data_IF_569845208032
#
_entry.id   IF_569845208032
#
_cell.length_a   1.000
_cell.length_b   1.000
_cell.length_c   1.000
_cell.angle_alpha   90.00
_cell.angle_beta   90.00
_cell.angle_gamma   90.00
#
_symmetry.space_group_name_H-M   'P 1'
#
loop_
_entity.id
_entity.type
_entity.pdbx_description
1 polymer ?
#
# COMPACT_ATOMS: atom_id res chain seq x y z
N UNK A 1 9.30 3.52 21.97
CA UNK A 1 8.74 2.65 22.62
C UNK A 1 8.27 1.27 21.81
N UNK A 2 8.00 0.44 22.44
CA UNK A 2 7.67 -0.91 21.89
C UNK A 2 6.44 -1.16 21.73
N UNK A 3 6.11 -1.71 20.44
CA UNK A 3 5.34 -2.43 19.88
C UNK A 3 4.71 -3.65 20.48
N UNK A 4 3.05 -3.70 20.32
CA UNK A 4 2.62 -5.01 20.41
C UNK A 4 1.23 -5.15 19.52
N UNK A 5 1.75 -6.76 18.86
CA UNK A 5 1.06 -7.27 17.75
C UNK A 5 -1.01 -7.03 18.02
N UNK A 6 -1.57 -5.89 17.19
CA UNK A 6 -3.25 -6.17 17.78
C UNK A 6 -3.54 -6.92 16.64
N UNK A 7 -3.46 -7.00 15.60
CA UNK A 7 -3.70 -7.99 14.38
C UNK A 7 -2.72 -8.49 12.81
N UNK A 8 -3.27 -9.60 13.20
CA UNK A 8 -2.62 -10.02 11.83
C UNK A 8 -3.24 -10.63 10.89
N UNK A 9 -3.18 -9.81 9.55
CA UNK A 9 -3.98 -10.64 8.57
C UNK A 9 -2.93 -11.44 7.34
N UNK A 10 -3.39 -13.01 7.39
CA UNK A 10 -2.26 -13.63 6.95
C UNK A 10 -3.30 -15.50 6.22
N UNK A 11 -3.08 -16.03 5.55
CA UNK A 11 -4.15 -16.86 4.77
C UNK A 11 -5.94 -16.48 5.44
N UNK A 12 -6.80 -17.76 5.66
CA UNK A 12 -8.07 -16.94 6.03
C UNK A 12 -8.51 -15.27 6.75
N UNK A 13 -7.50 -14.90 7.24
CA UNK A 13 -7.29 -14.39 8.06
C UNK A 13 -7.44 -12.59 7.37
N UNK A 14 -6.50 -12.07 6.57
CA UNK A 14 -6.63 -11.49 5.27
C UNK A 14 -7.98 -11.66 4.78
N UNK A 15 -8.41 -12.82 3.92
CA UNK A 15 -9.99 -12.92 3.24
C UNK A 15 -10.80 -12.38 4.33
N UNK A 16 -10.96 -12.89 5.32
CA UNK A 16 -12.20 -12.27 6.45
C UNK A 16 -12.15 -11.08 7.33
N UNK A 17 -10.85 -10.33 7.28
CA UNK A 17 -10.39 -9.47 8.36
C UNK A 17 -11.07 -8.34 7.18
N UNK A 18 -11.23 -8.31 6.02
CA UNK A 18 -11.76 -7.13 4.87
C UNK A 18 -13.47 -7.39 4.30
N UNK A 19 -13.61 -6.04 3.96
CA UNK A 19 -14.78 -6.15 3.65
C UNK A 19 -14.12 -6.21 1.94
N UNK A 20 -15.20 -6.79 0.79
CA UNK A 20 -15.16 -6.77 -0.71
C UNK A 20 -15.71 -5.63 -1.12
N UNK A 21 -15.11 -4.87 -1.91
CA UNK A 21 -15.86 -3.67 -2.53
C UNK A 21 -16.40 -4.49 -4.20
N UNK A 22 -17.42 -4.07 -4.57
CA UNK A 22 -17.31 -4.33 -5.54
C UNK A 22 -18.60 -3.36 -6.01
N UNK A 23 -19.07 -2.34 -5.81
CA UNK A 23 -19.16 -1.00 -6.22
C UNK A 23 -18.32 -0.29 -7.51
N UNK A 24 -18.45 0.23 -8.72
CA UNK A 24 -18.33 1.43 -9.31
C UNK A 24 -16.51 1.66 -8.99
N UNK A 25 -15.47 1.74 -9.62
CA UNK A 25 -14.24 2.25 -8.90
C UNK A 25 -14.31 3.72 -9.00
N UNK A 26 -13.83 4.70 -7.84
CA UNK A 26 -14.27 5.90 -7.66
C UNK A 26 -13.36 6.34 -8.33
N UNK A 27 -11.96 5.93 -8.76
CA UNK A 27 -11.18 6.81 -9.43
C UNK A 27 -11.57 6.33 -11.22
N UNK A 28 -12.40 6.33 -11.14
CA UNK A 28 -13.03 5.63 -12.59
C UNK A 28 -12.32 4.99 -14.01
N UNK A 29 -11.86 4.51 -12.85
CA UNK A 29 -10.88 2.97 -13.37
C UNK A 29 -11.38 2.19 -14.59
N UNK A 30 -10.80 1.48 -15.76
CA UNK A 30 -11.14 0.43 -16.28
C UNK A 30 -11.15 -0.69 -15.83
N UNK A 31 -12.23 -1.02 -14.30
CA UNK A 31 -12.31 -2.34 -13.55
C UNK A 31 -13.34 -2.01 -13.37
N UNK A 32 -13.65 -3.71 -12.81
CA UNK A 32 -14.81 -4.15 -12.11
C UNK A 32 -14.71 -4.89 -11.42
N UNK A 33 -14.34 -4.77 -9.80
CA UNK A 33 -14.60 -5.36 -8.64
C UNK A 33 -15.50 -6.54 -8.06
N UNK A 34 -14.87 -7.62 -7.59
CA UNK A 34 -16.05 -8.60 -7.38
C UNK A 34 -15.98 -8.80 -6.01
N UNK A 35 -17.24 -9.17 -5.55
CA UNK A 35 -17.91 -9.54 -4.33
C UNK A 35 -16.67 -11.03 -4.49
N UNK A 36 -16.41 -11.25 -2.98
CA UNK A 36 -15.25 -12.32 -2.51
C UNK A 36 -16.03 -13.73 -3.15
N UNK A 37 -17.61 -14.39 -3.41
CA UNK A 37 -17.75 -15.57 -3.93
C UNK A 37 -17.45 -15.24 -5.84
N UNK A 38 -17.49 -14.00 -6.31
CA UNK A 38 -17.34 -14.25 -8.10
C UNK A 38 -15.97 -14.17 -7.85
N UNK A 39 -15.14 -13.58 -6.88
CA UNK A 39 -13.92 -13.51 -7.43
C UNK A 39 -13.20 -15.27 -7.27
N UNK A 40 -13.05 -15.52 -5.98
CA UNK A 40 -13.01 -17.14 -6.12
C UNK A 40 -13.58 -18.19 -6.95
N UNK A 41 -15.06 -17.72 -7.77
CA UNK A 41 -15.45 -18.87 -9.06
C UNK A 41 -14.74 -18.18 -10.32
N UNK A 42 -14.18 -16.97 -10.17
CA UNK A 42 -12.82 -16.71 -11.24
C UNK A 42 -11.47 -16.70 -11.04
N UNK A 43 -11.24 -17.21 -9.83
CA UNK A 43 -9.92 -17.90 -9.26
C UNK A 43 -8.96 -16.29 -9.25
N UNK A 44 -9.69 -15.46 -9.06
CA UNK A 44 -8.93 -13.93 -8.88
C UNK A 44 -8.26 -13.94 -7.57
N UNK A 45 -8.44 -14.62 -6.50
CA UNK A 45 -7.35 -15.29 -5.43
C UNK A 45 -7.56 -16.16 -4.80
N UNK A 46 -6.44 -16.86 -4.00
CA UNK A 46 -6.22 -18.29 -3.78
C UNK A 46 -5.67 -17.93 -2.20
N UNK A 47 -5.84 -19.09 -1.61
CA UNK A 47 -5.18 -19.36 0.03
C UNK A 47 -4.25 -20.21 -0.31
N UNK A 48 -3.01 -19.87 0.35
CA UNK A 48 -2.15 -21.55 0.42
C UNK A 48 -2.31 -21.35 1.77
N UNK A 49 -2.93 -22.61 2.43
CA UNK A 49 -3.05 -23.29 3.49
C UNK A 49 -1.91 -23.87 4.27
N UNK A 50 -0.72 -24.14 3.18
CA UNK A 50 0.30 -24.85 3.90
C UNK A 50 1.65 -23.22 4.30
N UNK A 51 1.40 -22.45 3.51
CA UNK A 51 2.37 -21.12 4.16
C UNK A 51 1.69 -19.96 4.23
N UNK A 52 0.69 -19.72 4.32
CA UNK A 52 -0.74 -18.67 4.80
C UNK A 52 -0.17 -17.22 3.98
N UNK A 53 0.30 -17.72 2.76
CA UNK A 53 0.43 -16.87 1.65
C UNK A 53 -0.64 -16.45 0.93
N UNK A 54 -1.56 -15.39 0.34
CA UNK A 54 -2.67 -14.87 0.14
C UNK A 54 -2.30 -14.33 -1.59
N UNK A 55 -2.63 -14.98 -2.59
CA UNK A 55 -2.85 -14.63 -3.55
C UNK A 55 -3.69 -13.46 -4.13
N UNK A 56 -3.64 -12.68 -4.29
CA UNK A 56 -5.08 -11.56 -5.18
C UNK A 56 -4.05 -11.02 -6.34
N UNK A 57 -5.34 -11.23 -7.80
CA UNK A 57 -4.56 -10.97 -8.53
C UNK A 57 -6.35 -10.29 -9.05
N UNK A 58 -6.01 -10.28 -11.34
CA UNK A 58 -6.83 -9.69 -11.74
C UNK A 58 -7.66 -11.02 -12.93
N UNK A 59 -8.31 -10.61 -13.52
CA UNK A 59 -8.23 -11.29 -15.01
C UNK A 59 -7.64 -11.41 -15.71
N UNK A 60 -6.83 -12.51 -16.35
CA UNK A 60 -5.88 -12.41 -17.31
C UNK A 60 -5.91 -13.28 -18.44
N UNK A 61 -7.24 -13.96 -18.71
CA UNK A 61 -7.76 -14.59 -19.58
C UNK A 61 -8.75 -14.70 -20.42
N UNK A 62 -9.75 -13.49 -19.77
CA UNK A 62 -10.89 -13.61 -20.44
C UNK A 62 -10.63 -12.12 -21.18
N UNK A 63 -11.44 -11.38 -22.42
CA UNK A 63 -11.53 -10.47 -23.50
C UNK A 63 -13.09 -9.96 -22.96
N UNK A 64 -13.15 -8.29 -22.59
CA UNK A 64 -14.18 -7.87 -22.25
C UNK A 64 -14.24 -6.87 -23.21
N UNK A 65 -15.45 -5.88 -23.24
CA UNK A 65 -15.94 -4.84 -23.86
C UNK A 65 -15.64 -3.49 -23.53
N UNK A 66 -15.57 -2.87 -23.78
CA UNK A 66 -14.65 -1.19 -23.41
C UNK A 66 -15.67 -0.44 -22.40
N UNK A 67 -16.82 -1.28 -22.12
CA UNK A 67 -18.04 -0.77 -20.73
C UNK A 67 -17.95 -1.65 -19.58
N UNK A 68 -17.27 -2.86 -20.16
CA UNK A 68 -17.40 -3.85 -18.97
C UNK A 68 -16.07 -3.99 -17.68
N UNK A 69 -15.06 -3.36 -17.82
CA UNK A 69 -14.11 -3.38 -16.69
C UNK A 69 -13.41 -4.85 -17.12
N UNK A 70 -12.29 -4.51 -16.67
CA UNK A 70 -11.09 -6.21 -16.20
C UNK A 70 -11.67 -6.60 -14.61
N UNK A 71 -12.01 -7.88 -14.34
CA UNK A 71 -12.44 -8.06 -13.07
C UNK A 71 -11.16 -7.92 -12.12
N UNK A 72 -11.63 -7.27 -11.06
CA UNK A 72 -10.65 -6.98 -10.04
C UNK A 72 -11.03 -7.10 -8.54
N UNK A 73 -10.06 -7.18 -7.37
CA UNK A 73 -10.28 -6.89 -6.19
C UNK A 73 -10.41 -6.05 -5.62
N UNK A 74 -10.92 -5.36 -4.90
CA UNK A 74 -10.95 -4.27 -4.22
C UNK A 74 -11.31 -4.71 -2.66
N UNK A 75 -10.22 -4.43 -1.53
CA UNK A 75 -10.41 -5.39 -0.01
C UNK A 75 -10.68 -4.32 0.64
N UNK A 76 -11.43 -3.25 1.66
CA UNK A 76 -10.92 -2.04 2.49
C UNK A 76 -10.88 -3.01 4.19
N UNK A 77 -10.41 -3.03 5.24
CA UNK A 77 -9.79 -3.38 6.21
C UNK A 77 -11.02 -3.27 7.23
N UNK A 78 -12.01 -4.08 7.58
CA UNK A 78 -12.93 -3.91 9.13
C UNK A 78 -12.55 -2.91 9.80
N UNK A 79 -11.55 -3.52 10.41
CA UNK A 79 -10.78 -2.37 11.92
C UNK A 79 -10.28 -0.99 10.87
N UNK A 80 -10.21 0.05 11.63
CA UNK A 80 -9.73 1.02 11.57
C UNK A 80 -8.89 1.52 12.87
N UNK A 81 -8.05 2.72 12.36
CA UNK A 81 -6.79 2.42 13.72
C UNK A 81 -6.86 4.44 13.21
N UNK A 82 -6.14 4.82 14.53
CA UNK A 82 -5.99 6.58 14.47
C UNK A 82 -4.23 6.77 14.62
N UNK A 83 -3.61 5.18 14.95
CA UNK A 83 -2.20 5.45 14.98
C UNK A 83 -1.84 3.65 15.11
N UNK A 84 -0.56 3.58 14.67
CA UNK A 84 -0.15 2.02 14.59
C UNK A 84 1.24 1.75 13.65
N UNK A 85 1.53 1.17 13.69
CA UNK A 85 2.97 0.25 13.04
C UNK A 85 2.47 -0.96 12.34
N UNK A 86 1.85 0.03 10.92
CA UNK A 86 1.28 -1.16 10.22
C UNK A 86 2.70 -1.85 8.57
N UNK A 87 2.81 -3.13 8.61
CA UNK A 87 3.65 -4.07 8.01
C UNK A 87 3.06 -4.97 7.40
N UNK A 88 3.59 -4.88 5.99
CA UNK A 88 3.16 -5.73 4.74
C UNK A 88 4.27 -6.26 4.51
N UNK A 89 4.13 -7.65 4.19
CA UNK A 89 5.47 -8.46 3.79
C UNK A 89 4.82 -9.03 2.41
N UNK A 90 5.40 -8.41 1.39
CA UNK A 90 5.21 -8.96 0.11
C UNK A 90 5.66 -9.95 -0.56
N UNK A 91 5.82 -11.12 -1.07
CA UNK A 91 6.24 -12.08 -2.12
C UNK A 91 6.33 -11.56 -3.65
N UNK A 92 5.18 -10.44 -4.10
CA UNK A 92 4.88 -10.42 -5.27
C UNK A 92 3.92 -8.70 -5.08
N UNK A 93 3.92 -8.11 -6.22
CA UNK A 93 2.95 -7.06 -6.34
C UNK A 93 2.81 -7.09 -7.99
N UNK A 94 1.61 -6.36 -8.47
CA UNK A 94 1.37 -6.20 -9.57
C UNK A 94 2.11 -4.78 -10.10
N UNK A 95 2.40 -4.75 -11.65
CA UNK A 95 3.06 -3.62 -12.03
C UNK A 95 2.52 -2.39 -12.14
N UNK A 96 1.27 -2.38 -11.64
CA UNK A 96 0.44 -1.50 -11.68
C UNK A 96 -0.52 -1.41 -10.35
N UNK A 97 -0.08 -0.95 -8.91
CA UNK A 97 -1.23 -1.39 -7.81
C UNK A 97 -0.91 0.11 -6.99
N UNK A 98 -1.85 -0.56 -6.14
CA UNK A 98 -2.17 0.37 -4.50
C UNK A 98 -2.32 -0.16 -3.78
N UNK A 99 -1.61 0.35 -2.54
CA UNK A 99 -1.68 -0.46 -1.10
C UNK A 99 -1.88 1.50 -0.30
N UNK A 100 -2.86 1.32 0.24
CA UNK A 100 -3.42 2.49 0.99
C UNK A 100 -4.28 2.66 2.11
N UNK A 101 -3.63 3.83 3.07
CA UNK A 101 -4.83 3.64 4.22
C UNK A 101 -5.29 5.40 4.00
N UNK A 102 -6.86 5.32 3.88
CA UNK A 102 -7.70 6.05 4.17
C UNK A 102 -8.36 6.25 5.27
N UNK A 103 -9.19 7.98 5.63
CA UNK A 103 -9.96 7.83 6.66
C UNK A 103 -11.35 8.21 6.25
N UNK A 104 -12.70 8.33 7.00
CA UNK A 104 -13.80 8.04 6.98
C UNK A 104 -14.12 9.72 6.00
N UNK A 105 -14.87 9.91 5.06
CA UNK A 105 -15.20 11.43 4.48
C UNK A 105 -14.32 11.60 3.42
N UNK A 106 -13.42 10.96 2.90
CA UNK A 106 -12.29 11.56 1.76
C UNK A 106 -12.94 12.59 1.03
N UNK A 107 -11.85 13.41 0.69
CA UNK A 107 -10.52 13.66 1.42
C UNK A 107 -10.40 13.95 3.21
N UNK A 108 -11.85 14.52 3.61
CA UNK A 108 -11.98 14.83 5.03
C UNK A 108 -10.92 14.18 6.00
N UNK A 109 -11.20 12.68 6.01
CA UNK A 109 -10.22 11.86 6.88
C UNK A 109 -8.81 11.75 6.20
N UNK A 110 -8.30 11.90 5.57
CA UNK A 110 -7.01 11.43 4.33
C UNK A 110 -6.73 10.50 4.10
N UNK A 111 -5.95 10.55 2.96
CA UNK A 111 -5.24 9.58 3.07
C UNK A 111 -3.70 9.06 2.67
N UNK A 112 -2.95 7.91 2.93
CA UNK A 112 -1.77 7.73 2.65
C UNK A 112 -1.51 6.61 1.49
N UNK A 113 -1.20 6.86 0.72
CA UNK A 113 -0.46 5.83 -0.44
C UNK A 113 0.80 5.16 0.05
N UNK A 114 0.93 4.09 0.66
CA UNK A 114 2.28 3.42 0.79
C UNK A 114 2.59 2.59 -0.02
N UNK A 115 1.79 2.12 -1.25
CA UNK A 115 2.71 1.68 -2.27
C UNK A 115 1.51 1.95 -3.78
N UNK A 116 2.18 3.08 -4.45
CA UNK A 116 1.16 3.55 -5.50
C UNK A 116 2.36 3.80 -6.64
N UNK A 117 1.84 2.90 -8.18
CA UNK A 117 2.24 3.06 -9.17
C UNK A 117 1.12 2.90 -10.11
N UNK A 118 1.96 3.49 -11.67
CA UNK A 118 0.59 3.22 -12.48
C UNK A 118 1.61 3.33 -13.70
N UNK A 119 0.88 2.45 -14.65
CA UNK A 119 1.78 2.05 -15.96
C UNK A 119 2.92 1.21 -16.04
N UNK A 120 4.03 1.80 -16.03
CA UNK A 120 5.21 1.43 -16.41
C UNK A 120 6.18 1.46 -15.20
N UNK A 121 5.56 1.91 -14.12
CA UNK A 121 6.53 2.95 -13.10
C UNK A 121 7.48 1.41 -12.45
N UNK A 122 8.53 1.63 -11.94
CA UNK A 122 9.39 1.21 -11.30
C UNK A 122 9.97 1.46 -10.17
N UNK A 123 9.65 2.58 -9.67
CA UNK A 123 9.82 3.39 -8.63
C UNK A 123 8.44 3.69 -7.57
N UNK A 124 8.71 3.11 -6.64
CA UNK A 124 7.15 3.35 -5.44
C UNK A 124 7.22 4.92 -5.43
N UNK A 125 5.83 5.58 -5.72
CA UNK A 125 5.13 6.72 -5.40
C UNK A 125 4.92 6.76 -3.59
N UNK A 126 5.05 7.14 -2.92
CA UNK A 126 4.13 7.36 -1.90
C UNK A 126 3.79 8.76 -1.50
N UNK A 127 2.32 9.02 -1.26
CA UNK A 127 1.46 10.48 -1.50
C UNK A 127 0.73 10.54 -0.53
N UNK A 128 0.12 11.31 -0.01
CA UNK A 128 -1.01 11.81 0.88
C UNK A 128 -1.21 12.99 0.69
N UNK A 129 -2.59 12.85 0.74
CA UNK A 129 -3.97 13.40 0.24
C UNK A 129 -4.75 14.26 1.58
N UNK A 130 -4.62 15.06 1.96
CA UNK A 130 -5.86 16.17 2.93
C UNK A 130 -6.71 17.06 2.68
N UNK A 131 -7.06 17.63 3.27
CA UNK A 131 -7.77 18.49 3.53
C UNK A 131 -6.92 19.93 3.02
N UNK A 132 -6.90 21.38 2.87
CA UNK A 132 -6.62 22.41 2.84
C UNK A 132 -6.16 22.75 4.02
N UNK A 133 -4.15 23.01 4.21
CA UNK A 133 -3.83 23.33 5.60
C UNK A 133 -2.41 22.15 5.76
N UNK A 134 -2.71 21.29 5.41
CA UNK A 134 -1.14 20.57 5.23
C UNK A 134 0.12 20.61 4.39
N UNK A 135 1.06 20.60 5.13
CA UNK A 135 2.75 20.88 3.63
C UNK A 135 3.66 20.27 4.79
N UNK A 136 4.53 20.24 4.14
CA UNK A 136 5.72 19.44 4.28
C UNK A 136 6.60 19.83 4.42
N UNK A 137 7.34 20.49 5.79
CA UNK A 137 8.20 21.10 5.88
C UNK A 137 9.40 20.87 5.45
N UNK A 138 10.12 22.04 5.41
CA UNK A 138 11.65 21.25 4.86
C UNK A 138 12.59 20.44 6.19
N UNK A 139 12.00 20.66 7.42
CA UNK A 139 12.43 19.55 8.44
C UNK A 139 12.33 18.06 8.43
N UNK A 140 10.83 17.98 7.87
CA UNK A 140 10.22 16.68 7.41
C UNK A 140 11.06 16.06 6.48
N UNK A 141 11.08 17.23 4.88
CA UNK A 141 12.07 16.62 3.71
C UNK A 141 13.63 15.95 4.09
N UNK A 142 14.06 16.42 5.02
CA UNK A 142 15.47 16.24 5.46
C UNK A 142 15.24 14.59 6.23
N UNK A 143 14.31 14.54 6.82
CA UNK A 143 13.64 13.06 7.41
C UNK A 143 14.28 11.83 6.40
N UNK A 144 13.60 12.13 5.19
CA UNK A 144 13.18 11.18 4.54
C UNK A 144 14.72 10.95 3.16
N UNK A 145 14.49 9.77 2.41
CA UNK A 145 15.49 8.96 1.86
C UNK A 145 15.33 9.76 0.29
N UNK A 146 13.55 9.46 -0.09
CA UNK A 146 13.21 9.56 -1.22
C UNK A 146 13.37 11.07 -1.86
N UNK A 147 12.78 11.38 -2.86
CA UNK A 147 12.65 12.47 -3.71
C UNK A 147 11.06 13.04 -3.35
N UNK A 148 11.39 14.34 -3.01
CA UNK A 148 9.80 14.83 -2.82
C UNK A 148 9.43 15.50 -4.35
N UNK A 149 8.25 15.16 -4.54
CA UNK A 149 7.54 15.46 -5.57
C UNK A 149 6.42 17.15 -5.57
N UNK A 150 6.14 17.13 -4.75
CA UNK A 150 5.17 18.02 -3.96
C UNK A 150 5.16 18.23 -2.68
N UNK A 151 5.02 19.24 -1.75
CA UNK A 151 4.86 19.68 -0.41
C UNK A 151 3.50 19.67 -0.06
N UNK A 152 2.77 20.19 -0.93
CA UNK A 152 1.33 20.40 -0.52
C UNK A 152 0.47 19.10 -0.24
N UNK A 153 0.18 19.05 0.53
CA UNK A 153 -0.87 17.55 0.83
C UNK A 153 -2.06 17.70 0.19
N UNK A 154 -2.42 18.82 0.37
CA UNK A 154 -4.04 19.22 -0.25
C UNK A 154 -4.34 18.06 -1.54
N UNK A 155 -5.54 17.88 -1.61
CA UNK A 155 -6.11 16.88 -2.82
C UNK A 155 -5.98 17.91 -3.86
N UNK A 156 -6.37 19.11 -3.94
CA UNK A 156 -6.67 20.29 -4.63
C UNK A 156 -8.18 19.24 -6.14
N UNK A 157 -7.98 19.96 -7.09
CA UNK A 157 -8.84 19.51 -8.40
C UNK A 157 -7.41 18.55 -9.01
N UNK A 158 -6.81 18.60 -9.37
CA UNK A 158 -5.60 17.32 -9.89
C UNK A 158 -5.47 16.10 -8.92
N UNK A 159 -5.46 15.99 -7.45
CA UNK A 159 -5.73 15.10 -6.80
C UNK A 159 -3.92 14.58 -6.55
N UNK A 160 -3.10 16.25 -6.72
CA UNK A 160 -1.80 15.47 -6.37
C UNK A 160 -1.11 15.14 -5.37
N UNK A 161 -2.03 15.82 -4.35
CA UNK A 161 -1.21 15.53 -2.77
C UNK A 161 0.42 15.98 -2.35
N UNK A 162 0.87 15.39 -1.33
CA UNK A 162 2.13 15.73 -1.02
C UNK A 162 3.01 14.10 -1.00
N UNK A 163 4.52 14.03 -1.28
CA UNK A 163 5.02 12.86 -1.40
C UNK A 163 6.34 12.85 -2.06
N UNK A 164 6.82 11.90 -1.76
CA UNK A 164 8.20 11.23 -2.53
C UNK A 164 8.24 10.28 -3.03
N UNK A 165 9.32 10.19 -4.38
CA UNK A 165 9.53 9.01 -5.25
C UNK A 165 10.13 8.14 -4.67
N UNK A 166 10.14 6.64 -4.72
CA UNK A 166 11.51 6.26 -3.42
C UNK A 166 12.72 6.74 -4.57
N UNK A 167 13.90 6.25 -3.70
CA UNK A 167 15.05 7.02 -3.93
C UNK A 167 15.83 6.38 -5.26
N UNK A 168 17.03 6.94 -5.90
CA UNK A 168 16.74 6.13 -7.57
C UNK A 168 18.09 4.83 -6.95
N UNK A 169 18.60 4.53 -5.67
CA UNK A 169 18.98 3.73 -5.40
C UNK A 169 18.53 2.51 -4.94
N UNK A 170 17.21 2.90 -4.55
CA UNK A 170 16.58 1.89 -4.29
C UNK A 170 15.79 1.18 -5.74
N UNK A 171 16.63 0.16 -6.36
CA UNK A 171 16.19 -0.15 -7.57
C UNK A 171 14.72 -1.10 -7.22
N UNK A 172 14.34 -1.87 -6.24
CA UNK A 172 13.57 -2.55 -6.04
C UNK A 172 12.24 -2.27 -5.04
N UNK A 173 11.46 -0.91 -5.07
CA UNK A 173 10.37 -0.66 -4.38
C UNK A 173 9.53 -0.67 -5.41
N UNK A 174 9.56 -1.40 -6.52
CA UNK A 174 7.94 -1.40 -7.17
C UNK A 174 7.90 -1.88 -8.45
N UNK A 175 6.61 -2.51 -8.66
CA UNK A 175 6.56 -3.25 -9.67
C UNK A 175 7.04 -4.67 -10.01
N UNK A 176 8.16 -4.59 -11.24
CA UNK A 176 8.32 -6.01 -12.21
C UNK A 176 9.81 -5.63 -11.27
N UNK A 177 10.46 -5.06 -11.18
CA UNK A 177 11.85 -4.77 -10.12
C UNK A 177 11.77 -5.11 -8.64
N UNK A 178 10.88 -5.03 -8.32
CA UNK A 178 10.43 -5.33 -6.46
C UNK A 178 10.09 -7.06 -6.71
N UNK A 179 9.65 -7.44 -7.94
CA UNK A 179 9.11 -8.74 -8.09
C UNK A 179 10.25 -9.83 -8.51
N UNK A 180 11.56 -9.28 -9.24
CA UNK A 180 12.42 -10.07 -9.78
C UNK A 180 13.13 -10.27 -8.37
N UNK A 181 13.36 -9.37 -7.05
CA UNK A 181 14.16 -9.56 -5.96
C UNK A 181 13.14 -10.22 -4.57
N UNK A 182 11.69 -11.24 -5.58
CA UNK A 182 11.23 -11.98 -4.35
C UNK A 182 10.64 -10.72 -3.69
N UNK A 183 10.30 -9.63 -3.77
CA UNK A 183 9.64 -8.62 -3.22
C UNK A 183 10.18 -8.63 -1.55
N UNK A 184 9.55 -7.84 -1.19
CA UNK A 184 9.97 -6.61 0.41
C UNK A 184 9.44 -6.51 1.08
N UNK A 185 9.75 -6.08 2.20
CA UNK A 185 8.67 -5.34 3.37
C UNK A 185 8.27 -3.90 2.91
N UNK A 186 7.09 -3.40 3.35
CA UNK A 186 6.87 -2.04 3.31
C UNK A 186 6.22 -1.72 4.80
N UNK A 187 6.84 -0.69 6.00
CA UNK A 187 6.62 -0.55 6.99
C UNK A 187 5.97 0.84 6.87
N UNK A 188 4.35 1.47 7.41
CA UNK A 188 4.47 2.61 7.67
C UNK A 188 4.18 2.67 9.14
N UNK A 189 4.53 4.05 9.54
CA UNK A 189 4.10 4.33 11.15
C UNK A 189 3.76 5.04 10.97
N UNK A 190 2.79 4.81 11.65
CA UNK A 190 1.69 7.02 12.50
C UNK A 190 1.75 6.92 13.81
N UNK A 191 2.01 7.83 13.99
CA UNK A 191 2.37 8.37 15.45
C UNK A 191 1.29 10.00 15.35
N UNK A 192 1.84 10.41 16.72
CA UNK A 192 0.76 11.72 17.03
C UNK A 192 2.14 13.02 16.02
N UNK A 193 3.12 12.79 15.57
CA UNK A 193 3.96 13.61 15.02
C UNK A 193 4.40 13.70 13.67
N UNK A 194 4.22 11.98 13.12
CA UNK A 194 4.49 11.33 11.88
C UNK A 194 3.88 10.76 11.54
N UNK A 195 3.83 10.48 9.98
CA UNK A 195 3.70 9.51 9.12
C UNK A 195 5.30 9.03 8.38
N UNK A 196 5.55 7.84 8.59
CA UNK A 196 6.79 7.23 8.13
C UNK A 196 6.51 5.76 7.15
N UNK A 197 7.28 5.83 6.38
CA UNK A 197 7.32 5.16 5.15
C UNK A 197 8.45 4.27 4.98
N UNK A 198 8.79 2.75 5.30
CA UNK A 198 9.97 2.33 4.87
C UNK A 198 10.00 1.28 3.62
N UNK A 199 10.50 1.10 3.03
CA UNK A 199 11.13 -0.13 2.12
C UNK A 199 11.79 -0.93 2.72
N UNK A 200 12.00 -2.12 2.53
CA UNK A 200 13.42 -3.07 2.80
C UNK A 200 12.86 -4.15 1.57
N UNK A 201 14.13 -4.19 1.20
CA UNK A 201 14.41 -5.43 -0.06
C UNK A 201 14.28 -6.71 1.37
N UNK A 202 13.91 -7.87 0.42
CA UNK A 202 13.74 -8.93 1.46
C UNK A 202 14.87 -9.40 2.12
N UNK A 203 15.88 -9.53 1.67
CA UNK A 203 16.79 -9.80 2.25
C UNK A 203 17.70 -8.96 3.26
N UNK A 204 16.92 -7.88 3.16
CA UNK A 204 17.76 -6.47 4.24
C UNK A 204 16.72 -5.85 4.85
N UNK A 205 15.54 -6.18 4.92
CA UNK A 205 14.89 -6.61 6.39
C UNK A 205 14.90 -6.64 7.57
N UNK A 206 14.79 -5.61 8.36
CA UNK A 206 15.42 -5.51 9.83
C UNK A 206 14.72 -6.86 10.76
N UNK A 207 15.81 -7.59 11.43
CA UNK A 207 15.13 -8.84 12.20
C UNK A 207 14.13 -8.87 13.19
N UNK A 208 14.17 -7.49 13.87
CA UNK A 208 13.14 -7.48 14.79
C UNK A 208 11.49 -7.70 14.12
N UNK A 209 11.38 -7.40 12.61
CA UNK A 209 10.30 -7.64 11.84
C UNK A 209 10.02 -9.42 11.90
N UNK A 210 10.83 -9.56 11.36
CA UNK A 210 10.62 -11.36 11.65
C UNK A 210 10.76 -12.04 13.17
N UNK A 211 11.46 -11.43 13.84
CA UNK A 211 11.31 -11.52 15.86
C UNK A 211 9.96 -11.16 16.04
N UNK A 212 8.77 -10.71 15.57
CA UNK A 212 7.55 -9.97 15.57
C UNK A 212 7.87 -9.06 16.81
N UNK A 213 8.94 -8.22 17.08
CA UNK A 213 8.91 -7.49 17.83
C UNK A 213 9.59 -5.63 17.33
N UNK A 214 8.82 -5.36 16.53
CA UNK A 214 9.25 -4.07 15.87
C UNK A 214 9.72 -2.95 16.60
N UNK A 215 11.14 -1.98 16.00
CA UNK A 215 11.63 -1.19 17.00
C UNK A 215 11.99 -0.20 16.21
N UNK A 216 10.88 0.64 15.17
CA UNK A 216 11.16 1.29 13.62
C UNK A 216 12.47 2.73 14.74
N UNK A 217 13.11 2.77 15.65
CA UNK A 217 14.18 3.58 15.57
C UNK A 217 14.97 3.22 15.34
N UNK A 218 15.91 1.87 14.90
CA UNK A 218 17.18 1.22 14.13
C UNK A 218 16.61 1.37 13.03
N UNK A 219 15.64 1.49 12.05
CA UNK A 219 15.28 0.71 10.62
C UNK A 219 16.11 1.81 9.55
N UNK A 220 17.30 3.60 10.25
CA UNK A 220 17.17 4.20 9.51
C UNK A 220 16.31 5.06 8.88
N UNK A 221 16.64 6.04 7.98
CA UNK A 221 15.81 6.78 7.16
C UNK A 221 14.47 6.60 6.65
N UNK A 222 13.20 6.90 6.54
CA UNK A 222 12.09 5.90 6.04
C UNK A 222 12.47 6.79 4.43
N UNK A 223 11.37 5.74 3.14
CA UNK A 223 11.65 6.58 1.95
C UNK A 223 10.61 8.05 1.96
N UNK A 224 9.63 7.75 3.03
CA UNK A 224 8.76 9.14 3.02
C UNK A 224 8.17 9.57 4.80
#
# INVERSE_FOLDING_TARGET
MAYSLVNSYAGDALISGFNWIDTPDPSNGFVRYQTQANAANHGLFAVDQETGVVRIGVDHTNTYDVSSGRPSIRIESKDAYNHGLFIGDFLHMPPSQCVWAYGPEWPKGGEIDIIEGANTAHRNIISAHTTPGCQLGDDVLSMASGVSQSKNCETGTQNIGCGYVAPADDTSSYGDTFNAVRGGIYAMLWDDDFIKVWHFDRDSAPADIAAKKPQPHGWGKPQA
#
